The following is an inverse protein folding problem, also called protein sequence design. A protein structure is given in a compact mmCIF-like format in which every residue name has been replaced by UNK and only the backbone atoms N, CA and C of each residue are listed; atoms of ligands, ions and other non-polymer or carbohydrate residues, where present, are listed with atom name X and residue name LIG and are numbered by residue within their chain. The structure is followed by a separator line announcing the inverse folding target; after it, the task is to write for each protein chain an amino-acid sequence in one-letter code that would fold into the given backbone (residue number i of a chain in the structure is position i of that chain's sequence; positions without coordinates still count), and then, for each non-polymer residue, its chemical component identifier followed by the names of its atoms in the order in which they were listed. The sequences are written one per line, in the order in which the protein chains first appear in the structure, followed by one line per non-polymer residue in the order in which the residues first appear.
data_IF_456826370097
#
_entry.id   IF_456826370097
#
_cell.length_a   1.000
_cell.length_b   1.000
_cell.length_c   1.000
_cell.angle_alpha   90.00
_cell.angle_beta   90.00
_cell.angle_gamma   90.00
#
_symmetry.space_group_name_H-M   'P 1'
#
loop_
_entity.id
_entity.type
_entity.pdbx_description
1 polymer ?
#
# COMPACT_ATOMS: atom_id res chain seq x y z
N UNK A 1 30.51 5.58 -5.20
CA UNK A 1 29.98 4.55 -5.38
C UNK A 1 29.03 4.81 -3.89
N UNK A 2 27.73 4.35 -4.54
CA UNK A 2 26.61 4.69 -3.50
C UNK A 2 26.74 3.45 -2.58
N UNK A 3 26.61 3.84 -1.15
CA UNK A 3 26.75 2.34 -0.22
C UNK A 3 24.84 2.68 0.21
N UNK A 4 24.39 1.84 0.22
CA UNK A 4 22.61 1.77 0.95
C UNK A 4 23.12 1.70 2.12
N UNK A 5 21.73 2.60 2.82
CA UNK A 5 22.40 1.71 4.10
C UNK A 5 21.57 0.82 4.48
N UNK A 6 21.93 -0.02 5.62
CA UNK A 6 21.59 -1.39 5.77
C UNK A 6 20.00 -1.51 5.94
N UNK A 7 19.14 -0.71 6.42
CA UNK A 7 17.25 -0.51 6.22
C UNK A 7 16.95 -0.27 5.25
N UNK A 8 17.75 0.41 4.23
CA UNK A 8 17.17 0.41 2.75
C UNK A 8 17.44 -1.12 1.98
N UNK A 9 18.51 -1.53 2.17
CA UNK A 9 18.73 -2.90 1.52
C UNK A 9 17.53 -4.33 2.14
N UNK A 10 17.69 -3.91 3.58
CA UNK A 10 16.33 -4.70 4.01
C UNK A 10 14.99 -4.31 3.32
N UNK A 11 14.43 -2.95 2.95
CA UNK A 11 13.49 -2.64 2.52
C UNK A 11 13.39 -2.67 0.92
N UNK A 12 14.69 -2.94 0.25
CA UNK A 12 14.72 -3.19 -1.12
C UNK A 12 14.51 -4.90 -1.10
N UNK A 13 15.09 -5.57 -0.65
CA UNK A 13 14.78 -7.21 -0.67
C UNK A 13 13.27 -7.46 -0.32
N UNK A 14 12.79 -6.89 0.75
CA UNK A 14 11.45 -7.25 0.75
C UNK A 14 10.44 -6.71 -0.09
N UNK A 15 10.81 -5.40 -0.53
CA UNK A 15 9.88 -4.81 -2.14
C UNK A 15 10.32 -6.15 -3.05
N UNK A 16 11.25 -6.44 -3.16
CA UNK A 16 12.17 -6.91 -4.30
C UNK A 16 10.86 -8.80 -4.52
N UNK A 17 11.37 -9.32 -3.06
CA UNK A 17 10.62 -10.59 -2.55
C UNK A 17 9.29 -10.38 -2.98
N UNK A 18 8.73 -9.53 -2.46
CA UNK A 18 7.28 -9.26 -2.81
C UNK A 18 6.79 -9.11 -4.67
N UNK A 19 7.68 -8.48 -5.21
CA UNK A 19 7.46 -8.73 -6.33
C UNK A 19 7.49 -9.75 -7.06
N UNK A 20 8.85 -10.49 -6.60
CA UNK A 20 8.82 -11.95 -7.35
C UNK A 20 8.15 -12.67 -6.53
N UNK A 21 7.12 -12.48 -5.42
CA UNK A 21 5.76 -13.32 -4.93
C UNK A 21 4.99 -13.06 -5.92
N UNK A 22 4.54 -12.11 -6.57
CA UNK A 22 3.83 -11.32 -7.38
C UNK A 22 3.51 -12.20 -8.73
N UNK A 23 5.04 -12.30 -9.18
CA UNK A 23 5.53 -12.61 -10.34
C UNK A 23 5.37 -14.32 -10.71
N UNK A 24 5.40 -14.68 -9.41
CA UNK A 24 5.34 -16.44 -9.54
C UNK A 24 4.03 -17.03 -9.15
N UNK A 25 3.13 -16.08 -8.41
CA UNK A 25 1.91 -16.49 -8.54
C UNK A 25 0.66 -16.00 -9.46
N UNK A 26 0.81 -15.03 -9.93
CA UNK A 26 0.48 -14.61 -11.01
C UNK A 26 0.49 -14.75 -12.55
N UNK A 27 1.18 -16.00 -13.08
CA UNK A 27 1.71 -15.79 -14.29
C UNK A 27 1.14 -15.62 -15.76
N UNK A 28 -0.02 -15.28 -15.67
CA UNK A 28 -1.00 -14.68 -16.84
C UNK A 28 -2.13 -13.86 -16.83
N UNK A 29 -2.74 -14.17 -15.46
CA UNK A 29 -4.28 -13.13 -15.18
C UNK A 29 -3.66 -11.56 -14.98
N UNK A 30 -2.60 -11.11 -14.45
CA UNK A 30 -1.90 -9.61 -14.33
C UNK A 30 -1.87 -9.05 -15.56
N UNK A 31 -1.93 -9.49 -17.09
CA UNK A 31 -2.01 -8.97 -18.32
C UNK A 31 -2.61 -9.27 -19.30
N UNK A 32 -4.02 -9.45 -18.89
CA UNK A 32 -5.13 -10.06 -19.25
C UNK A 32 -5.39 -11.39 -20.07
N UNK A 33 -4.45 -12.02 -20.48
CA UNK A 33 -4.73 -13.31 -21.14
C UNK A 33 -6.16 -14.09 -20.20
N UNK A 34 -7.20 -14.44 -21.29
CA UNK A 34 -8.02 -15.12 -21.11
C UNK A 34 -8.09 -15.71 -19.85
N UNK A 35 -9.23 -16.60 -19.32
CA UNK A 35 -8.77 -17.24 -18.12
C UNK A 35 -9.00 -18.60 -19.01
N UNK A 36 -7.53 -19.23 -17.87
CA UNK A 36 -7.88 -20.79 -18.11
C UNK A 36 -8.63 -21.55 -17.88
N UNK A 37 -9.55 -21.81 -18.57
CA UNK A 37 -10.78 -23.01 -18.30
C UNK A 37 -10.18 -24.29 -17.42
N UNK A 38 -9.87 -24.42 -16.55
CA UNK A 38 -9.07 -25.88 -15.92
C UNK A 38 -8.00 -25.65 -15.06
N UNK A 39 -7.75 -24.70 -14.52
CA UNK A 39 -7.07 -24.48 -12.62
C UNK A 39 -8.27 -25.31 -11.88
N UNK A 40 -7.36 -25.28 -11.16
CA UNK A 40 -8.02 -25.15 -9.33
C UNK A 40 -8.94 -24.08 -9.39
N UNK A 41 -10.14 -23.86 -8.67
CA UNK A 41 -10.93 -22.57 -8.10
C UNK A 41 -10.12 -22.02 -7.24
N UNK A 42 -8.43 -21.38 -7.34
CA UNK A 42 -8.02 -20.43 -6.92
C UNK A 42 -8.06 -19.19 -6.69
N UNK A 43 -8.74 -18.21 -7.91
CA UNK A 43 -8.98 -17.15 -8.19
C UNK A 43 -9.80 -16.56 -7.33
N UNK A 44 -10.62 -16.91 -6.41
CA UNK A 44 -11.27 -16.35 -5.31
C UNK A 44 -10.10 -16.26 -4.53
N UNK A 45 -8.96 -17.44 -3.55
CA UNK A 45 -8.36 -16.96 -2.66
C UNK A 45 -7.19 -15.94 -2.80
N UNK A 46 -7.13 -16.18 -4.51
CA UNK A 46 -5.87 -14.91 -4.85
C UNK A 46 -6.53 -13.93 -5.19
N UNK A 47 -7.43 -13.16 -5.37
CA UNK A 47 -7.92 -12.10 -5.54
C UNK A 47 -8.63 -11.58 -3.75
N UNK A 48 -9.00 -12.49 -3.53
CA UNK A 48 -9.08 -11.94 -1.72
C UNK A 48 -8.03 -11.82 -0.88
N UNK A 49 -6.75 -12.11 -1.63
CA UNK A 49 -4.94 -11.89 -1.06
C UNK A 49 -4.68 -10.36 -1.49
N UNK A 50 -4.82 -10.16 -2.96
CA UNK A 50 -4.63 -9.05 -3.74
C UNK A 50 -5.08 -8.20 -2.98
N UNK A 51 -6.77 -8.22 -2.73
CA UNK A 51 -7.37 -7.07 -2.33
C UNK A 51 -6.79 -6.82 -0.60
N UNK A 52 -6.41 -7.74 0.24
CA UNK A 52 -6.31 -7.84 1.56
C UNK A 52 -4.82 -6.86 1.48
N UNK A 53 -3.78 -7.30 0.65
CA UNK A 53 -2.48 -6.14 0.37
C UNK A 53 -2.69 -5.22 0.32
N UNK A 54 -3.64 -4.71 -0.70
CA UNK A 54 -4.10 -3.46 -1.65
C UNK A 54 -4.70 -2.31 -0.28
N UNK A 55 -5.81 -3.09 0.56
CA UNK A 55 -6.08 -2.36 1.45
C UNK A 55 -4.62 -1.98 3.00
N UNK A 56 -4.61 -3.45 3.07
CA UNK A 56 -3.20 -3.21 4.18
C UNK A 56 -2.08 -2.59 3.68
N UNK A 57 -1.26 -2.10 2.42
CA UNK A 57 -0.23 -1.47 1.54
C UNK A 57 -1.04 0.03 1.67
N UNK A 58 -1.87 0.69 1.25
CA UNK A 58 -2.64 1.67 1.49
C UNK A 58 -2.53 2.07 2.92
N UNK A 59 -3.14 1.26 4.00
CA UNK A 59 -2.53 1.98 5.77
C UNK A 59 -1.66 1.85 6.12
N UNK A 60 -1.01 0.57 5.45
CA UNK A 60 0.25 0.80 6.40
C UNK A 60 1.29 2.66 5.81
N UNK A 61 1.27 2.52 4.54
CA UNK A 61 1.78 3.82 3.58
C UNK A 61 1.30 4.80 4.55
N UNK A 62 -0.01 5.52 4.61
CA UNK A 62 -0.56 5.96 5.00
C UNK A 62 -0.68 6.52 6.86
N UNK A 63 -0.17 5.10 7.54
CA UNK A 63 0.35 5.73 9.10
C UNK A 63 1.93 5.83 8.83
N UNK A 64 2.81 5.26 8.43
CA UNK A 64 3.84 5.58 8.21
C UNK A 64 4.08 6.90 7.76
N UNK A 65 3.38 7.49 7.02
CA UNK A 65 3.60 9.01 6.56
C UNK A 65 3.12 9.77 7.45
N UNK A 66 1.84 9.59 8.21
CA UNK A 66 1.18 10.34 9.27
C UNK A 66 1.63 10.43 10.33
N UNK A 67 2.75 9.71 10.72
CA UNK A 67 3.82 9.43 11.97
C UNK A 67 4.67 10.34 11.84
N UNK A 68 5.22 10.98 10.85
CA UNK A 68 6.50 11.76 10.07
C UNK A 68 5.86 13.20 10.44
N UNK A 69 4.73 13.32 10.15
CA UNK A 69 3.71 14.61 9.90
C UNK A 69 3.58 15.24 11.23
N UNK A 70 2.59 14.09 11.45
CA UNK A 70 2.13 14.04 13.16
C UNK A 70 3.37 14.54 13.84
N UNK A 71 4.38 13.90 14.48
CA UNK A 71 5.45 14.14 14.93
C UNK A 71 5.63 15.45 15.07
N UNK A 72 6.43 15.97 13.68
CA UNK A 72 6.87 17.21 13.39
C UNK A 72 5.42 18.51 13.39
N UNK A 73 4.57 18.09 13.01
CA UNK A 73 3.07 19.31 13.13
C UNK A 73 3.13 19.28 14.84
N UNK A 74 3.09 18.67 15.47
CA UNK A 74 3.14 18.53 17.17
C UNK A 74 3.96 19.72 17.59
N UNK A 75 5.17 19.14 17.33
CA UNK A 75 6.45 20.81 17.55
C UNK A 75 5.78 21.80 16.78
N UNK A 76 5.59 21.94 15.42
CA UNK A 76 5.10 23.34 14.93
C UNK A 76 3.88 23.85 15.48
N UNK A 77 2.80 23.10 16.21
CA UNK A 77 1.73 23.82 17.18
C UNK A 77 1.94 23.96 18.14
N UNK A 78 3.21 23.62 19.04
CA UNK A 78 3.24 23.80 20.08
C UNK A 78 3.84 25.09 20.21
N UNK A 79 4.81 25.64 19.37
CA UNK A 79 5.39 27.00 18.79
C UNK A 79 4.51 27.68 18.51
N UNK A 80 3.56 27.62 17.49
CA UNK A 80 2.37 28.20 17.04
C UNK A 80 0.74 27.73 16.51
N UNK A 81 0.26 27.59 17.84
CA UNK A 81 -0.97 27.45 17.71
C UNK A 81 -1.57 27.80 16.36
N UNK A 82 -1.58 28.97 15.66
CA UNK A 82 -2.19 29.43 14.51
C UNK A 82 -1.70 28.58 12.86
N UNK A 83 -0.99 27.62 13.26
CA UNK A 83 -0.56 26.74 12.02
C UNK A 83 -1.42 25.88 12.40
N UNK A 84 -2.07 25.07 13.31
CA UNK A 84 -3.11 23.97 13.30
C UNK A 84 -3.44 23.34 12.53
N UNK A 85 -4.24 24.54 11.62
CA UNK A 85 -5.30 24.54 10.06
C UNK A 85 -4.28 24.00 8.66
N UNK A 86 -2.82 24.23 9.15
CA UNK A 86 -1.72 23.88 8.14
C UNK A 86 -1.49 22.68 8.16
N UNK A 87 -1.15 22.26 9.58
CA UNK A 87 -0.43 21.26 10.16
C UNK A 87 -1.55 19.89 9.28
N UNK A 88 -2.76 20.06 9.83
CA UNK A 88 -4.10 19.23 9.90
C UNK A 88 -4.14 19.08 8.49
N UNK A 89 -3.93 20.05 6.91
CA UNK A 89 -3.91 20.16 5.96
C UNK A 89 -2.81 19.12 5.44
N UNK A 90 -1.49 19.26 5.79
CA UNK A 90 -0.69 18.23 5.17
C UNK A 90 -0.72 17.02 6.01
N UNK A 91 -1.53 16.94 7.23
CA UNK A 91 -1.72 15.54 7.76
C UNK A 91 -2.97 14.73 7.11
N UNK A 92 -3.65 15.06 6.35
CA UNK A 92 -4.88 14.67 5.64
C UNK A 92 -4.39 13.86 4.27
N UNK A 93 -3.35 14.80 3.68
CA UNK A 93 -2.59 14.38 2.30
C UNK A 93 -2.32 12.78 2.13
N UNK A 94 -1.91 12.50 2.92
CA UNK A 94 -1.68 10.78 3.25
C UNK A 94 -2.80 9.86 2.78
N UNK A 95 -3.62 10.26 3.50
CA UNK A 95 -5.20 9.54 3.46
C UNK A 95 -5.77 9.01 2.12
N UNK A 96 -5.28 9.57 1.02
CA UNK A 96 -5.80 9.68 -0.45
C UNK A 96 -4.63 8.33 -0.74
N UNK A 97 -3.97 7.98 0.26
CA UNK A 97 -3.18 6.46 0.02
C UNK A 97 -3.79 5.30 0.12
N UNK A 98 -4.40 5.28 1.43
CA UNK A 98 -5.44 4.39 1.60
C UNK A 98 -6.59 4.26 1.10
N UNK A 99 -7.35 5.36 0.89
CA UNK A 99 -8.45 5.44 -0.28
C UNK A 99 -8.17 4.58 -1.65
N UNK A 100 -6.66 4.64 -2.02
CA UNK A 100 -6.83 4.33 -3.18
C UNK A 100 -6.44 3.06 -2.75
N UNK A 101 -5.85 2.30 -2.13
CA UNK A 101 -5.78 1.00 -1.64
C UNK A 101 -7.22 0.44 -1.49
N UNK A 102 -7.68 1.17 -0.68
CA UNK A 102 -9.21 0.57 0.28
C UNK A 102 -10.29 0.25 -1.46
N UNK A 103 -10.33 1.45 -2.41
CA UNK A 103 -11.00 1.66 -3.17
C UNK A 103 -10.40 0.01 -4.31
N UNK A 104 -9.11 -0.08 -4.34
CA UNK A 104 -9.00 -1.24 -5.45
C UNK A 104 -9.27 -2.77 -4.62
N UNK A 105 -8.62 -2.58 -3.34
CA UNK A 105 -8.97 -3.61 -2.84
C UNK A 105 -10.94 -4.48 -2.57
N UNK A 106 -12.33 -2.77 -2.44
CA UNK A 106 -12.75 -3.69 -2.71
C UNK A 106 -13.49 -3.46 -4.23
N UNK A 107 -12.92 -3.48 -5.22
CA UNK A 107 -13.07 -3.83 -6.37
C UNK A 107 -12.82 -5.25 -6.97
N UNK A 108 -11.47 -5.90 -5.96
CA UNK A 108 -11.04 -6.89 -6.36
C UNK A 108 -11.91 -7.56 -5.47
N UNK A 109 -12.71 -7.37 -4.86
CA UNK A 109 -13.41 -7.99 -3.60
C UNK A 109 -15.22 -8.13 -4.39
N UNK A 110 -15.21 -6.99 -5.26
CA UNK A 110 -16.38 -7.43 -5.64
C UNK A 110 -16.41 -8.38 -6.84
N UNK A 111 -15.46 -8.36 -7.71
CA UNK A 111 -15.07 -9.32 -8.82
C UNK A 111 -15.39 -11.01 -7.73
N UNK A 112 -15.10 -11.59 -6.55
CA UNK A 112 -15.03 -12.58 -5.82
C UNK A 112 -16.78 -12.77 -5.15
N UNK A 113 -17.95 -12.19 -5.11
CA UNK A 113 -19.38 -11.90 -4.73
C UNK A 113 -20.03 -12.06 -5.87
#
# INVERSE_FOLDING_TARGET
MFSLSKSSRIGLGVLGGVVLLFAFIAPGDVFGEEPVTGGSDLTKPILSLAAAIAIAGGLIGTGNAQQGIGAAGMGIIAEKPEKFGQVLFFFVIPETLWIIGFVLGIILLLDIL
#
